data_IF_396791526551
#
_entry.id   IF_396791526551
#
_cell.length_a   1.000
_cell.length_b   1.000
_cell.length_c   1.000
_cell.angle_alpha   90.00
_cell.angle_beta   90.00
_cell.angle_gamma   90.00
#
_symmetry.space_group_name_H-M   'P 1'
#
loop_
_entity.id
_entity.type
_entity.pdbx_description
1 polymer ?
#
# COMPACT_ATOMS: atom_id res chain seq x y z
N UNK A 1 11.30 -3.14 23.93
CA UNK A 1 11.25 -3.15 22.29
C UNK A 1 11.54 -2.48 21.58
N UNK A 2 12.31 -2.98 20.30
CA UNK A 2 12.86 -1.72 19.71
C UNK A 2 11.59 -2.01 18.22
N UNK A 3 11.31 -0.97 17.80
CA UNK A 3 10.47 -0.78 16.21
C UNK A 3 11.50 -0.81 15.30
N UNK A 4 11.11 -1.20 14.11
CA UNK A 4 11.90 -1.18 12.90
C UNK A 4 10.81 -0.92 11.84
N UNK A 5 11.40 1.11 11.53
CA UNK A 5 10.44 2.10 10.86
C UNK A 5 11.06 1.61 9.57
N UNK A 6 9.84 1.23 8.30
CA UNK A 6 9.67 1.38 6.83
C UNK A 6 9.05 2.77 6.50
N UNK A 7 9.56 3.92 5.78
CA UNK A 7 8.74 4.80 5.01
C UNK A 7 9.48 4.54 3.75
N UNK A 8 8.58 4.81 3.03
CA UNK A 8 8.30 5.26 1.31
C UNK A 8 7.54 6.40 1.20
N UNK A 9 8.53 7.24 0.50
CA UNK A 9 7.89 8.89 0.50
C UNK A 9 6.95 9.28 -0.67
N UNK A 10 7.00 8.02 -1.99
CA UNK A 10 6.27 8.06 -2.93
C UNK A 10 4.76 7.50 -3.01
N UNK A 11 4.74 6.96 -2.36
CA UNK A 11 2.89 6.29 -1.95
C UNK A 11 1.73 6.91 -1.88
N UNK A 12 1.07 7.54 -1.25
CA UNK A 12 -0.13 8.14 -1.16
C UNK A 12 0.14 9.74 -2.24
N UNK A 13 0.96 10.15 -2.44
CA UNK A 13 0.98 11.14 -3.58
C UNK A 13 1.14 10.79 -4.92
N UNK A 14 1.53 9.70 -5.06
CA UNK A 14 1.80 9.21 -6.41
C UNK A 14 0.16 8.47 -7.10
N UNK A 15 -0.58 8.10 -5.92
CA UNK A 15 -2.10 7.74 -5.72
C UNK A 15 -3.11 9.04 -6.25
N UNK A 16 -2.35 9.98 -5.60
CA UNK A 16 -3.06 11.65 -5.60
C UNK A 16 -3.00 12.23 -6.90
N UNK A 17 -1.25 12.03 -7.81
CA UNK A 17 -1.18 12.54 -9.01
C UNK A 17 -1.64 11.58 -10.27
N UNK A 18 -2.00 10.88 -9.82
CA UNK A 18 -2.04 9.91 -10.96
C UNK A 18 -4.20 10.41 -11.26
N UNK A 19 -4.37 10.66 -9.72
CA UNK A 19 -6.10 10.99 -9.94
C UNK A 19 -6.28 12.59 -10.36
N UNK A 20 -5.08 13.51 -10.34
CA UNK A 20 -4.93 14.68 -10.83
C UNK A 20 -4.80 14.94 -12.07
N UNK A 21 -3.77 13.88 -13.15
CA UNK A 21 -3.02 14.06 -13.76
C UNK A 21 -3.18 13.41 -15.44
N UNK A 22 -4.23 12.04 -14.78
CA UNK A 22 -4.19 10.77 -15.94
C UNK A 22 -5.78 10.41 -15.60
N UNK A 23 -6.20 10.37 -14.13
CA UNK A 23 -7.76 9.73 -14.05
C UNK A 23 -8.68 11.09 -15.12
N UNK A 24 -10.19 10.62 -15.22
CA UNK A 24 -11.11 11.73 -15.58
C UNK A 24 -11.19 13.12 -14.57
N UNK A 25 -11.74 14.18 -15.03
CA UNK A 25 -11.43 15.46 -14.14
C UNK A 25 -12.75 14.88 -13.37
N UNK A 26 -12.61 15.58 -12.01
CA UNK A 26 -13.52 14.96 -11.14
C UNK A 26 -14.08 13.89 -10.47
N UNK A 27 -12.85 12.56 -11.10
CA UNK A 27 -13.34 11.58 -10.57
C UNK A 27 -12.86 11.12 -8.84
N UNK A 28 -13.66 10.08 -8.15
CA UNK A 28 -13.56 9.72 -6.87
C UNK A 28 -12.59 8.43 -6.58
N UNK A 29 -11.85 8.33 -5.82
CA UNK A 29 -11.21 7.75 -5.49
C UNK A 29 -11.56 5.91 -5.77
N UNK A 30 -13.00 6.21 -5.09
CA UNK A 30 -14.19 4.88 -5.27
C UNK A 30 -14.16 4.71 -6.90
N UNK A 31 -14.05 5.34 -7.98
CA UNK A 31 -14.30 5.06 -8.93
C UNK A 31 -12.94 5.15 -9.43
N UNK A 32 -12.12 5.58 -9.21
CA UNK A 32 -10.77 5.38 -9.79
C UNK A 32 -10.22 3.96 -9.23
N UNK A 33 -10.68 3.21 -7.94
CA UNK A 33 -10.67 1.92 -7.32
C UNK A 33 -11.08 1.27 -8.39
N UNK A 34 -12.15 1.47 -8.79
CA UNK A 34 -13.28 0.16 -10.06
C UNK A 34 -12.23 0.45 -11.74
N UNK A 35 -11.93 1.60 -11.92
CA UNK A 35 -11.06 1.41 -12.93
C UNK A 35 -9.35 0.55 -12.77
N UNK A 36 -8.64 0.43 -11.36
CA UNK A 36 -7.96 -0.43 -11.26
C UNK A 36 -8.26 -1.67 -11.12
N UNK A 37 -9.70 -2.13 -10.76
CA UNK A 37 -10.38 -3.48 -10.89
C UNK A 37 -10.74 -4.42 -11.90
N UNK A 38 -10.97 -3.17 -13.12
CA UNK A 38 -10.93 -3.74 -14.37
C UNK A 38 -9.38 -4.16 -15.28
N UNK A 39 -8.71 -4.25 -14.69
CA UNK A 39 -7.50 -4.28 -15.31
C UNK A 39 -6.85 -5.59 -14.38
N UNK A 40 -6.38 -6.76 -14.93
CA UNK A 40 -5.70 -7.77 -14.82
C UNK A 40 -4.54 -7.66 -13.91
N UNK A 41 -4.30 -8.54 -12.55
CA UNK A 41 -2.76 -8.48 -12.08
C UNK A 41 -1.87 -8.01 -13.02
N UNK A 42 -0.64 -7.38 -12.49
CA UNK A 42 0.23 -6.80 -13.13
C UNK A 42 0.59 -5.67 -14.31
N UNK A 43 -0.69 -5.24 -14.35
CA UNK A 43 -0.97 -4.31 -14.93
C UNK A 43 -0.90 -4.50 -17.10
N UNK A 44 -1.35 -5.67 -17.33
CA UNK A 44 -0.71 -5.79 -18.76
C UNK A 44 0.64 -5.89 -18.69
N UNK A 45 1.58 -5.51 -18.05
CA UNK A 45 2.73 -5.29 -18.12
C UNK A 45 3.67 -3.85 -17.80
N UNK A 46 2.61 -3.19 -17.54
CA UNK A 46 2.95 -1.65 -16.83
C UNK A 46 3.52 -1.99 -15.70
N UNK A 47 4.61 -1.02 -15.52
CA UNK A 47 5.12 -1.40 -13.83
C UNK A 47 5.46 0.43 -13.54
N UNK A 48 5.26 0.53 -12.50
CA UNK A 48 5.39 1.83 -11.85
C UNK A 48 6.18 2.11 -10.78
N UNK A 49 7.38 2.78 -11.03
CA UNK A 49 8.33 2.98 -9.66
C UNK A 49 7.94 4.20 -8.93
N UNK A 50 7.58 4.06 -7.63
CA UNK A 50 6.83 5.48 -6.85
C UNK A 50 8.04 6.33 -6.29
N UNK A 51 9.26 6.43 -6.73
CA UNK A 51 10.12 7.21 -6.15
C UNK A 51 10.31 8.54 -6.76
N UNK A 52 8.63 9.43 -6.81
CA UNK A 52 8.89 10.55 -7.19
C UNK A 52 8.99 11.72 -6.44
N UNK A 53 9.03 11.71 -5.17
CA UNK A 53 8.52 12.15 -4.09
C UNK A 53 10.18 12.45 -3.17
N UNK A 54 11.02 13.02 -3.72
CA UNK A 54 12.48 13.22 -3.04
C UNK A 54 13.32 11.67 -2.59
N UNK A 55 14.16 11.89 -1.84
CA UNK A 55 15.23 10.98 -1.67
C UNK A 55 14.14 9.24 -0.86
N UNK A 56 14.80 8.04 -1.02
CA UNK A 56 13.95 7.27 -0.28
C UNK A 56 15.31 6.93 0.71
N UNK A 57 14.92 6.51 1.91
CA UNK A 57 15.64 5.68 2.56
C UNK A 57 16.42 4.17 2.27
N UNK A 58 15.41 3.30 1.72
CA UNK A 58 15.61 1.97 1.25
C UNK A 58 16.32 2.00 0.07
N UNK A 59 16.65 3.39 -0.74
CA UNK A 59 17.32 3.03 -1.70
C UNK A 59 18.62 4.00 -1.10
N UNK A 60 19.45 4.22 -0.49
CA UNK A 60 20.42 4.36 0.17
C UNK A 60 20.37 6.33 -0.02
N UNK A 61 19.42 6.43 0.77
CA UNK A 61 19.02 8.01 0.32
C UNK A 61 19.14 8.70 -1.21
N UNK A 62 18.76 7.78 -1.96
CA UNK A 62 19.17 8.52 -3.56
C UNK A 62 17.25 9.05 -3.72
N UNK A 63 17.43 9.72 -4.72
CA UNK A 63 16.32 10.93 -5.29
C UNK A 63 16.59 9.91 -6.65
N UNK A 64 16.06 8.99 -7.26
CA UNK A 64 15.98 8.49 -8.44
C UNK A 64 14.35 8.83 -9.61
N UNK A 65 13.42 9.42 -8.77
CA UNK A 65 12.23 9.69 -9.67
C UNK A 65 11.63 9.01 -10.24
N UNK A 66 10.23 8.96 -10.49
CA UNK A 66 8.97 8.09 -10.82
C UNK A 66 9.33 7.57 -12.06
N UNK A 67 9.28 6.58 -12.26
CA UNK A 67 9.18 5.84 -13.44
C UNK A 67 7.89 4.69 -14.35
N UNK A 68 7.65 5.18 -15.57
CA UNK A 68 6.69 4.45 -15.89
C UNK A 68 7.06 3.57 -17.21
N UNK A 69 6.98 2.26 -17.10
CA UNK A 69 7.63 1.07 -17.78
C UNK A 69 6.65 0.34 -18.53
N UNK A 70 7.29 -0.22 -19.56
CA UNK A 70 6.04 -1.04 -20.22
C UNK A 70 4.87 -0.71 -21.15
N UNK A 71 4.71 0.68 -21.06
CA UNK A 71 3.73 1.04 -21.88
C UNK A 71 3.10 0.52 -23.42
N UNK A 72 2.35 0.44 -23.51
CA UNK A 72 2.24 -0.02 -25.11
C UNK A 72 0.78 1.25 -25.58
N UNK A 73 0.87 1.68 -26.62
CA UNK A 73 0.14 2.70 -26.86
C UNK A 73 -1.31 1.97 -27.72
N UNK A 74 -1.30 0.38 -28.32
CA UNK A 74 -2.28 0.01 -28.64
C UNK A 74 -3.08 -0.54 -28.00
N UNK A 75 -2.29 -0.79 -26.41
CA UNK A 75 -3.11 -1.91 -25.53
C UNK A 75 -3.71 -1.57 -24.27
N UNK A 76 -3.13 0.15 -23.53
CA UNK A 76 -2.93 0.36 -22.80
C UNK A 76 -3.48 1.82 -22.47
N UNK A 77 -4.60 1.89 -21.32
CA UNK A 77 -5.33 2.95 -20.86
C UNK A 77 -5.11 3.22 -19.85
N UNK A 78 -5.85 4.70 -19.29
CA UNK A 78 -5.28 5.20 -17.60
C UNK A 78 -6.05 4.03 -16.82
N UNK A 79 -6.90 2.88 -16.95
CA UNK A 79 -7.24 2.21 -16.18
C UNK A 79 -5.88 1.34 -15.82
N UNK A 80 -5.05 1.01 -16.79
CA UNK A 80 -3.79 -0.06 -16.40
C UNK A 80 -2.46 1.50 -16.19
N UNK A 81 -2.85 2.03 -15.76
CA UNK A 81 -1.84 2.96 -15.31
C UNK A 81 -2.35 3.78 -14.02
N UNK A 82 -3.56 3.83 -13.72
CA UNK A 82 -4.13 3.67 -12.14
C UNK A 82 -4.18 2.13 -11.53
N UNK A 83 -4.20 1.22 -12.00
CA UNK A 83 -3.64 0.17 -11.68
C UNK A 83 -2.01 -0.14 -11.51
N UNK A 84 -1.24 0.32 -12.25
CA UNK A 84 -0.02 -0.17 -12.32
C UNK A 84 0.34 1.07 -10.92
N UNK A 85 0.09 2.10 -11.19
CA UNK A 85 0.39 3.35 -9.81
C UNK A 85 0.18 2.28 -8.41
N UNK A 86 -0.90 1.46 -8.30
CA UNK A 86 -1.23 1.16 -6.90
C UNK A 86 -0.25 -0.11 -6.83
N UNK A 87 0.04 -1.07 -7.65
CA UNK A 87 0.96 -1.93 -7.58
C UNK A 87 2.17 -1.54 -7.70
N UNK A 88 2.35 -0.53 -8.62
CA UNK A 88 3.86 0.07 -7.31
C UNK A 88 4.21 0.36 -6.37
N UNK A 89 2.69 1.22 -5.45
CA UNK A 89 3.10 1.28 -4.37
C UNK A 89 3.32 0.17 -3.79
N UNK A 90 3.01 -0.79 -3.42
CA UNK A 90 2.55 -2.15 -2.98
C UNK A 90 3.73 -2.80 -3.14
N UNK A 91 4.53 -3.11 -4.65
CA UNK A 91 6.06 -3.74 -4.40
C UNK A 91 7.18 -2.67 -3.87
N UNK A 92 6.72 -1.54 -3.86
CA UNK A 92 7.58 -0.88 -3.45
C UNK A 92 7.55 -1.03 -1.38
N UNK A 93 6.27 -1.28 -1.09
CA UNK A 93 6.55 -2.07 0.56
C UNK A 93 6.90 -3.50 0.74
N UNK A 94 6.43 -4.13 -0.06
CA UNK A 94 7.31 -5.81 -0.59
C UNK A 94 8.78 -5.52 -0.44
N UNK A 95 9.10 -4.60 -1.57
CA UNK A 95 10.43 -4.64 -1.06
C UNK A 95 11.29 -4.48 0.23
N UNK A 96 10.78 -3.62 1.04
CA UNK A 96 11.31 -2.87 1.90
C UNK A 96 10.81 -3.66 3.32
N UNK A 97 9.52 -4.52 2.98
CA UNK A 97 9.26 -6.12 4.06
C UNK A 97 10.38 -7.29 3.71
N UNK A 98 10.91 -7.19 1.91
CA UNK A 98 12.00 -8.12 1.95
C UNK A 98 13.06 -8.14 2.55
N UNK A 99 13.98 -6.65 2.74
CA UNK A 99 15.00 -5.81 3.45
C UNK A 99 14.79 -6.25 5.30
N UNK A 100 13.20 -6.37 5.41
CA UNK A 100 13.36 -6.61 7.22
C UNK A 100 13.18 -8.16 7.15
N UNK A 101 12.77 -8.84 6.49
CA UNK A 101 12.50 -10.26 5.66
C UNK A 101 14.21 -10.60 6.25
N UNK A 102 15.05 -10.72 5.05
CA UNK A 102 16.50 -10.88 5.77
C UNK A 102 17.24 -10.52 6.97
N UNK A 103 16.41 -9.09 7.84
CA UNK A 103 16.87 -8.74 8.94
C UNK A 103 16.11 -10.24 9.95
N UNK A 104 15.67 -10.98 9.36
CA UNK A 104 15.32 -11.71 10.70
C UNK A 104 13.88 -11.34 10.63
N UNK A 105 12.98 -10.49 10.81
CA UNK A 105 11.73 -9.99 11.12
C UNK A 105 10.76 -10.06 9.86
N UNK A 106 10.06 -11.29 9.96
CA UNK A 106 8.96 -12.06 9.49
C UNK A 106 7.49 -11.50 9.67
N UNK A 107 7.20 -10.62 8.31
CA UNK A 107 5.80 -10.00 8.38
C UNK A 107 4.65 -11.02 8.24
N UNK A 108 3.93 -11.69 8.75
CA UNK A 108 2.94 -12.66 8.49
C UNK A 108 1.52 -11.72 8.59
N UNK A 109 1.06 -10.49 9.41
CA UNK A 109 -0.08 -9.77 9.69
C UNK A 109 0.25 -8.48 9.65
N UNK A 110 -0.59 -7.96 8.89
CA UNK A 110 -0.58 -6.10 8.58
C UNK A 110 -1.73 -5.92 9.49
N UNK A 111 -1.39 -5.34 10.29
CA UNK A 111 -2.59 -4.01 11.11
C UNK A 111 -2.92 -3.12 10.24
N UNK A 112 -3.73 -2.63 10.00
CA UNK A 112 -3.48 -0.83 8.99
C UNK A 112 -5.17 -0.45 9.33
N UNK A 113 -5.21 0.67 9.76
CA UNK A 113 -6.85 1.35 9.40
C UNK A 113 -7.62 1.15 7.98
N UNK A 114 -8.64 0.86 8.35
CA UNK A 114 -9.68 1.38 6.86
C UNK A 114 -9.34 2.60 6.24
N UNK A 115 -8.54 3.23 6.10
CA UNK A 115 -8.55 4.26 5.04
C UNK A 115 -7.55 4.65 4.44
N UNK A 116 -7.36 5.81 3.38
CA UNK A 116 -6.46 6.16 2.35
C UNK A 116 -6.20 4.68 1.51
N UNK A 117 -5.05 4.37 1.06
CA UNK A 117 -4.82 3.32 0.33
C UNK A 117 -5.43 1.97 0.82
N UNK A 118 -5.78 1.55 1.52
CA UNK A 118 -6.11 0.87 2.45
C UNK A 118 -8.10 0.48 2.14
N UNK A 119 -8.68 1.43 1.51
CA UNK A 119 -9.92 1.47 0.54
C UNK A 119 -9.85 1.07 -0.47
N UNK A 120 -8.76 0.98 -1.21
CA UNK A 120 -8.58 -0.15 -2.54
C UNK A 120 -8.61 -1.35 -2.13
N UNK A 121 -9.33 -1.91 -2.91
CA UNK A 121 -9.76 -3.42 -3.10
C UNK A 121 -8.44 -4.20 -3.78
N UNK A 122 -7.79 -3.49 -4.72
CA UNK A 122 -6.69 -3.88 -5.51
C UNK A 122 -5.32 -3.44 -4.48
N UNK A 123 -5.41 -2.76 -3.78
CA UNK A 123 -4.20 -2.09 -2.98
C UNK A 123 -3.88 -3.70 -1.89
N UNK A 124 -5.32 -3.79 -1.26
CA UNK A 124 -5.16 -4.45 -0.28
C UNK A 124 -4.81 -6.20 -0.69
N UNK A 125 -5.62 -6.52 -2.09
CA UNK A 125 -5.62 -8.01 -2.62
C UNK A 125 -3.79 -7.77 -3.03
N UNK A 126 -3.67 -7.07 -3.74
CA UNK A 126 -2.02 -6.94 -3.95
C UNK A 126 -0.97 -7.02 -2.87
N UNK A 127 -1.60 -6.31 -1.89
CA UNK A 127 -0.28 -6.42 -0.94
C UNK A 127 -0.64 -7.65 -0.07
N UNK A 128 -1.52 -8.13 0.33
CA UNK A 128 -1.67 -9.61 0.38
C UNK A 128 -1.10 -11.08 -0.09
N UNK A 129 -1.56 -11.01 -1.60
CA UNK A 129 -1.17 -11.56 -2.22
C UNK A 129 0.38 -11.30 -2.61
N UNK A 130 1.05 -10.40 -2.91
CA UNK A 130 2.43 -10.20 -2.36
C UNK A 130 3.35 -10.45 -1.52
N UNK A 131 3.10 -10.15 -0.44
CA UNK A 131 3.44 -10.71 0.91
C UNK A 131 3.38 -11.79 1.34
N UNK A 132 1.93 -12.29 1.39
CA UNK A 132 1.75 -13.69 1.84
C UNK A 132 1.53 -13.53 3.44
N UNK A 133 1.16 -12.06 3.71
CA UNK A 133 0.22 -11.50 5.15
C UNK A 133 -0.81 -11.58 5.05
N UNK A 134 -1.40 -12.18 6.36
CA UNK A 134 -2.84 -11.71 6.37
C UNK A 134 -3.22 -10.14 6.67
N UNK A 135 -4.27 -9.57 6.29
CA UNK A 135 -4.41 -7.75 6.69
C UNK A 135 -5.35 -7.76 7.43
N UNK A 136 -5.27 -7.46 8.75
CA UNK A 136 -6.53 -6.95 9.29
C UNK A 136 -6.96 -5.58 9.40
N UNK A 137 -7.85 -5.29 8.97
CA UNK A 137 -8.55 -3.59 8.80
C UNK A 137 -9.70 -2.62 9.87
N UNK A 138 -9.10 -2.59 10.74
CA UNK A 138 -9.83 -1.65 11.64
C UNK A 138 -10.37 -0.44 11.58
N UNK A 139 -11.79 0.17 12.28
CA UNK A 139 -12.10 1.11 12.38
C UNK A 139 -11.39 2.50 12.83
N UNK A 140 -10.11 2.53 12.23
CA UNK A 140 -9.21 3.70 12.62
C UNK A 140 -8.40 4.33 11.84
N UNK A 141 -7.78 5.47 11.82
CA UNK A 141 -6.54 6.19 11.20
C UNK A 141 -5.90 6.55 12.26
N UNK A 142 -4.24 6.78 11.31
CA UNK A 142 -3.13 7.73 11.89
C UNK A 142 -3.59 8.35 12.94
N UNK A 143 -4.34 9.63 12.71
CA UNK A 143 -4.94 10.52 13.74
C UNK A 143 -5.35 9.85 15.17
N UNK A 144 -6.27 9.13 15.01
CA UNK A 144 -6.75 8.09 16.07
C UNK A 144 -6.03 7.57 16.92
N UNK A 145 -5.15 6.77 16.15
CA UNK A 145 -4.10 5.94 16.85
C UNK A 145 -2.93 6.96 17.17
N UNK A 146 -2.59 8.38 17.15
CA UNK A 146 -1.50 9.29 17.14
C UNK A 146 -2.25 9.87 18.75
N UNK A 147 -3.90 10.15 18.99
CA UNK A 147 -4.32 10.61 19.60
C UNK A 147 -4.58 9.66 20.92
N UNK A 148 -4.51 8.15 20.72
CA UNK A 148 -4.64 7.22 22.22
C UNK A 148 -3.24 7.08 22.23
N UNK A 149 -2.07 7.63 21.17
CA UNK A 149 -0.59 7.17 21.87
C UNK A 149 -0.06 8.37 22.80
N UNK A 150 -1.14 9.59 22.63
CA UNK A 150 -0.85 10.23 23.42
C UNK A 150 -1.46 10.87 24.41
N UNK A 151 -3.08 9.88 24.57
CA UNK A 151 -3.51 9.74 25.62
C UNK A 151 -2.69 8.69 26.94
N UNK A 152 -2.00 7.58 26.18
CA UNK A 152 -1.10 6.95 26.99
C UNK A 152 -0.22 7.58 27.60
N UNK A 153 0.73 8.48 27.21
CA UNK A 153 1.78 8.98 27.36
C UNK A 153 0.87 11.10 28.35
N UNK A 154 -0.04 10.88 28.89
CA UNK A 154 -0.80 11.92 29.93
C UNK A 154 -1.20 10.68 30.86
N UNK A 155 -1.45 9.30 30.36
CA UNK A 155 -1.89 8.69 31.74
C UNK A 155 -3.41 8.12 31.67
N UNK A 156 -4.06 8.67 30.31
CA UNK A 156 -5.41 8.73 30.35
C UNK A 156 -5.88 7.06 29.98
N UNK A 157 -5.21 6.59 29.81
CA UNK A 157 -5.14 5.23 29.21
C UNK A 157 -3.84 4.07 29.95
N UNK A 158 -4.23 3.25 30.98
CA UNK A 158 -3.52 2.52 31.84
C UNK A 158 -2.59 1.90 30.93
N UNK A 159 -2.83 1.56 29.69
CA UNK A 159 -1.94 0.45 28.95
C UNK A 159 -2.37 0.78 27.49
N UNK A 160 -1.60 0.21 26.46
CA UNK A 160 -2.52 -0.50 24.99
C UNK A 160 -3.20 -1.11 24.97
N UNK A 161 -3.42 -1.77 25.97
CA UNK A 161 -4.59 -2.71 25.50
C UNK A 161 -6.13 -2.18 26.00
N UNK A 162 -6.19 -1.05 27.18
CA UNK A 162 -7.19 -0.23 27.14
C UNK A 162 -7.09 1.10 26.03
N UNK A 163 -6.38 1.46 25.70
CA UNK A 163 -6.41 2.88 24.63
C UNK A 163 -6.90 2.44 23.30
N UNK A 164 -6.99 0.89 23.13
CA UNK A 164 -7.09 -0.12 21.59
C UNK A 164 -8.35 -0.56 21.98
N UNK A 165 -9.07 -1.17 22.98
CA UNK A 165 -10.11 -1.85 23.34
C UNK A 165 -11.35 -2.06 22.44
N UNK A 166 -11.40 -0.66 21.97
CA UNK A 166 -12.56 -0.13 21.37
C UNK A 166 -12.69 -0.01 19.76
N UNK A 167 -11.11 -0.53 19.38
CA UNK A 167 -11.48 -1.05 18.33
C UNK A 167 -11.97 -2.19 17.37
N UNK A 168 -12.68 -1.27 16.71
CA UNK A 168 -13.32 -2.65 15.70
C UNK A 168 -12.88 -3.07 14.67
N UNK A 169 -12.26 -4.45 14.46
CA UNK A 169 -11.88 -4.99 13.27
C UNK A 169 -12.88 -5.61 12.42
N UNK A 170 -13.00 -4.31 10.88
CA UNK A 170 -14.04 -4.40 10.08
C UNK A 170 -13.83 -5.59 9.25
N UNK A 171 -12.48 -6.22 8.61
CA UNK A 171 -12.48 -7.26 7.61
C UNK A 171 -11.31 -7.57 7.72
N UNK A 172 -11.00 -8.42 7.33
CA UNK A 172 -9.90 -9.57 7.23
C UNK A 172 -9.85 -9.77 5.68
N UNK A 173 -8.46 -9.61 5.23
CA UNK A 173 -8.04 -9.93 3.65
C UNK A 173 -6.73 -10.78 4.03
N UNK A 174 -6.58 -12.02 3.26
CA UNK A 174 -5.97 -12.79 3.12
C UNK A 174 -5.99 -13.80 1.94
N UNK A 175 -4.63 -13.69 1.55
CA UNK A 175 -3.53 -14.10 0.86
C UNK A 175 -4.67 -15.35 -0.22
N UNK A 176 -4.51 -14.80 -1.37
CA UNK A 176 -5.35 -15.69 -2.26
C UNK A 176 -4.51 -16.80 -3.48
N UNK A 177 -4.19 -17.86 -2.48
CA UNK A 177 -3.30 -18.93 -2.80
C UNK A 177 -3.47 -18.85 -4.17
N UNK A 178 -4.52 -19.21 -4.80
CA UNK A 178 -4.74 -19.22 -6.78
C UNK A 178 -4.01 -17.97 -7.39
N UNK A 179 -3.87 -16.83 -6.96
CA UNK A 179 -3.54 -15.90 -7.47
C UNK A 179 -1.79 -15.47 -7.06
N UNK A 180 -1.31 -16.21 -6.24
CA UNK A 180 -0.19 -15.66 -6.26
C UNK A 180 1.09 -16.05 -6.47
N UNK A 181 0.96 -16.80 -7.81
CA UNK A 181 1.79 -16.44 -8.93
C UNK A 181 1.87 -15.82 -9.87
N UNK A 182 0.75 -15.03 -9.92
CA UNK A 182 0.25 -14.23 -10.94
C UNK A 182 1.05 -12.74 -9.90
N UNK A 183 0.65 -12.61 -8.64
CA UNK A 183 1.78 -11.47 -8.18
C UNK A 183 2.95 -11.50 -7.73
N UNK A 184 3.68 -12.73 -7.53
CA UNK A 184 5.05 -13.12 -7.79
C UNK A 184 5.44 -12.64 -9.02
N UNK A 185 5.20 -12.95 -9.93
CA UNK A 185 5.29 -12.85 -11.75
C UNK A 185 5.35 -11.41 -11.27
N UNK A 186 4.24 -10.40 -11.31
CA UNK A 186 4.18 -9.16 -11.61
C UNK A 186 5.15 -8.12 -10.84
N UNK A 187 6.00 -8.74 -9.19
CA UNK A 187 6.45 -7.83 -8.89
C UNK A 187 8.20 -8.11 -8.77
N UNK A 188 8.60 -9.60 -10.17
CA UNK A 188 9.74 -10.08 -10.02
C UNK A 188 9.90 -9.05 -11.66
#
# INVERSE_FOLDING_TARGET
>A
RLGVLLCINGTGILNSWIRRNVAPEGISYAEMNRFASSVPIGSAGISILPFGNGAERMLNNRATGCGIHGVDFNRHDKSHLIRAAQEGIVFSFKYGIDIMEEMGIPVKKIHAGHANMFLSSVFRETLAGTTGATIELYDTDGSVGAAKGAGMGAGIYKDHEEAFATLDKLTVVEPDAGKQQEYTDAYA
#
